data_IF_349368422260
#
_entry.id   IF_349368422260
#
_cell.length_a   1.000
_cell.length_b   1.000
_cell.length_c   1.000
_cell.angle_alpha   90.00
_cell.angle_beta   90.00
_cell.angle_gamma   90.00
#
_symmetry.space_group_name_H-M   'P 1'
#
loop_
_entity.id
_entity.type
_entity.pdbx_description
1 polymer ?
#
# COMPACT_ATOMS: atom_id res chain seq x y z
N UNK A 1 -31.57 7.34 -18.46
CA UNK A 1 -30.86 8.30 -18.04
C UNK A 1 -29.24 7.43 -18.39
N UNK A 2 -28.30 8.26 -19.43
CA UNK A 2 -27.57 7.27 -20.29
C UNK A 2 -25.95 7.46 -18.58
N UNK A 3 -25.57 6.38 -18.74
CA UNK A 3 -24.32 6.29 -18.00
C UNK A 3 -23.11 7.90 -18.10
N UNK A 4 -22.52 8.05 -17.17
CA UNK A 4 -21.99 9.03 -17.20
C UNK A 4 -20.98 8.66 -17.63
N UNK A 5 -19.36 9.46 -18.46
CA UNK A 5 -17.99 9.45 -19.18
C UNK A 5 -17.26 8.26 -17.90
N UNK A 6 -17.52 9.20 -16.23
CA UNK A 6 -16.60 8.03 -15.43
C UNK A 6 -17.20 6.77 -14.66
N UNK A 7 -18.61 6.41 -15.14
CA UNK A 7 -18.86 5.23 -14.80
C UNK A 7 -18.84 4.50 -16.06
N UNK A 8 -18.55 4.68 -17.37
CA UNK A 8 -18.65 4.10 -18.87
C UNK A 8 -16.88 3.98 -18.40
N UNK A 9 -15.77 4.94 -17.66
CA UNK A 9 -14.14 4.45 -17.50
C UNK A 9 -14.26 3.18 -16.39
N UNK A 10 -15.18 3.51 -15.49
CA UNK A 10 -15.07 2.27 -14.58
C UNK A 10 -14.96 1.37 -15.19
N UNK A 11 -16.47 0.97 -15.64
CA UNK A 11 -16.60 -0.53 -15.81
C UNK A 11 -15.36 -1.04 -17.15
N UNK A 12 -14.84 -0.16 -17.94
CA UNK A 12 -14.13 -0.67 -18.76
C UNK A 12 -12.86 -0.96 -18.00
N UNK A 13 -12.62 -0.67 -16.77
CA UNK A 13 -11.18 -0.79 -16.49
C UNK A 13 -10.87 -1.24 -15.05
N UNK A 14 -12.63 -1.60 -14.38
CA UNK A 14 -13.03 -2.16 -13.48
C UNK A 14 -12.00 -3.51 -12.94
N UNK A 15 -12.06 -3.93 -13.84
CA UNK A 15 -10.80 -5.45 -13.70
C UNK A 15 -9.60 -5.34 -13.46
N UNK A 16 -9.13 -4.33 -14.17
CA UNK A 16 -7.91 -3.87 -14.08
C UNK A 16 -7.53 -3.37 -11.99
N UNK A 17 -8.33 -2.51 -11.85
CA UNK A 17 -8.55 -1.76 -10.53
C UNK A 17 -8.72 -3.20 -9.38
N UNK A 18 -9.41 -3.71 -9.79
CA UNK A 18 -10.31 -5.33 -8.45
C UNK A 18 -8.20 -6.34 -8.57
N UNK A 19 -8.18 -6.52 -9.54
CA UNK A 19 -6.71 -7.56 -9.60
C UNK A 19 -5.92 -6.32 -8.98
N UNK A 20 -5.47 -4.86 -9.04
CA UNK A 20 -4.58 -4.48 -7.94
C UNK A 20 -4.73 -4.46 -6.62
N UNK A 21 -6.62 -4.71 -6.43
CA UNK A 21 -6.77 -4.31 -4.71
C UNK A 21 -6.88 -5.57 -4.10
N UNK A 22 -6.61 -6.94 -4.91
CA UNK A 22 -6.43 -8.36 -4.56
C UNK A 22 -4.92 -8.31 -4.22
N UNK A 23 -4.33 -7.87 -5.47
CA UNK A 23 -3.01 -8.05 -5.21
C UNK A 23 -1.65 -7.16 -4.34
N UNK A 24 -2.29 -5.80 -4.19
CA UNK A 24 -1.45 -5.20 -3.32
C UNK A 24 -2.41 -4.22 -2.19
N UNK A 25 -3.70 -4.33 -2.40
CA UNK A 25 -4.37 -3.96 -0.63
C UNK A 25 -4.79 -2.71 -1.50
N UNK A 26 -4.49 -2.03 -2.31
CA UNK A 26 -5.25 -0.90 -2.94
C UNK A 26 -6.51 -0.17 -3.43
N UNK A 27 -7.41 0.11 -2.85
CA UNK A 27 -8.67 0.22 -2.84
C UNK A 27 -9.18 0.30 -4.42
N UNK A 28 -10.17 -0.77 -5.22
CA UNK A 28 -9.98 -0.54 -6.46
C UNK A 28 -11.17 0.76 -7.02
N UNK A 29 -11.87 1.25 -6.15
CA UNK A 29 -12.19 2.88 -6.04
C UNK A 29 -11.38 3.55 -6.16
N UNK A 30 -10.56 3.65 -5.19
CA UNK A 30 -9.28 4.84 -5.43
C UNK A 30 -8.81 4.48 -6.80
N UNK A 31 -7.82 3.71 -7.35
CA UNK A 31 -7.32 3.28 -8.29
C UNK A 31 -8.23 3.89 -9.57
N UNK A 32 -9.77 3.70 -9.69
CA UNK A 32 -10.26 4.04 -10.67
C UNK A 32 -10.65 5.71 -10.85
N UNK A 33 -10.98 6.15 -9.30
CA UNK A 33 -10.96 7.63 -9.65
C UNK A 33 -9.76 8.08 -9.59
N UNK A 34 -8.42 8.00 -9.03
CA UNK A 34 -7.37 8.21 -9.85
C UNK A 34 -7.31 8.39 -11.45
N UNK A 35 -7.37 6.82 -11.88
CA UNK A 35 -7.12 6.79 -13.59
C UNK A 35 -8.60 7.76 -14.29
N UNK A 36 -9.64 8.11 -13.88
CA UNK A 36 -10.46 8.95 -14.53
C UNK A 36 -9.73 10.21 -13.90
N UNK A 37 -9.39 10.87 -13.02
CA UNK A 37 -8.78 12.26 -12.75
C UNK A 37 -7.93 12.06 -13.73
N UNK A 38 -6.24 11.52 -13.69
CA UNK A 38 -5.37 11.54 -14.46
C UNK A 38 -5.07 11.34 -15.56
N UNK A 39 -6.25 10.55 -16.43
CA UNK A 39 -6.47 10.49 -17.80
C UNK A 39 -7.31 11.06 -18.83
N UNK A 40 -8.25 11.93 -18.19
CA UNK A 40 -9.29 12.62 -18.07
C UNK A 40 -10.77 11.65 -18.81
N UNK A 41 -10.87 10.70 -18.10
CA UNK A 41 -11.31 9.15 -18.27
C UNK A 41 -10.79 8.40 -19.77
N UNK A 42 -9.41 8.48 -19.72
CA UNK A 42 -8.98 7.89 -20.80
C UNK A 42 -8.91 8.58 -21.96
N UNK A 43 -8.92 10.16 -22.24
CA UNK A 43 -9.15 10.31 -23.16
C UNK A 43 -7.86 11.74 -23.56
N UNK A 44 -7.04 11.45 -22.28
CA UNK A 44 -5.72 12.53 -22.54
C UNK A 44 -4.64 11.53 -23.92
N UNK A 45 -4.15 12.71 -24.01
CA UNK A 45 -2.84 12.43 -25.15
C UNK A 45 -2.11 10.94 -24.46
N UNK A 46 -1.64 11.24 -23.47
CA UNK A 46 -1.05 10.29 -22.99
C UNK A 46 -1.28 8.96 -22.25
N UNK A 47 -2.80 8.60 -22.19
CA UNK A 47 -3.72 7.59 -22.01
C UNK A 47 -3.66 6.91 -23.06
N UNK A 48 -4.00 7.68 -24.36
CA UNK A 48 -4.69 7.07 -25.53
C UNK A 48 -3.12 6.72 -26.42
N UNK A 49 -1.84 7.42 -25.63
CA UNK A 49 -1.04 7.16 -27.11
C UNK A 49 0.00 6.13 -26.23
N UNK A 50 0.58 6.51 -24.96
CA UNK A 50 1.50 5.79 -24.25
C UNK A 50 0.19 4.89 -23.16
N UNK A 51 -0.62 4.65 -23.12
CA UNK A 51 -1.45 3.48 -22.32
C UNK A 51 -1.27 4.18 -20.82
N UNK A 52 -1.06 4.89 -20.60
CA UNK A 52 -0.48 5.78 -19.19
C UNK A 52 -1.49 6.75 -18.95
N UNK A 53 -2.21 5.84 -18.08
CA UNK A 53 -3.68 6.50 -17.19
C UNK A 53 -3.36 7.33 -15.86
N UNK A 54 -2.47 7.10 -15.68
CA UNK A 54 -1.93 7.73 -14.38
C UNK A 54 -0.81 9.34 -14.14
N UNK A 55 -0.86 9.44 -15.33
CA UNK A 55 0.71 10.56 -15.26
C UNK A 55 1.96 10.06 -15.06
N UNK A 56 2.68 8.63 -14.65
CA UNK A 56 3.34 8.63 -14.22
C UNK A 56 4.75 8.66 -15.47
N UNK A 57 5.59 9.96 -14.82
CA UNK A 57 6.99 9.98 -15.60
C UNK A 57 8.28 9.03 -15.53
N UNK A 58 8.69 9.05 -16.56
CA UNK A 58 9.53 8.05 -16.66
C UNK A 58 11.18 8.30 -15.60
N UNK A 59 11.13 8.01 -14.76
CA UNK A 59 11.99 7.49 -13.58
C UNK A 59 13.72 7.22 -14.42
N UNK A 60 14.50 8.02 -13.46
CA UNK A 60 16.17 7.79 -14.40
C UNK A 60 16.09 6.17 -13.72
N UNK A 61 15.69 4.89 -13.10
CA UNK A 61 15.41 3.78 -13.14
C UNK A 61 14.60 3.01 -14.18
N UNK A 62 13.90 3.39 -14.48
CA UNK A 62 13.01 3.14 -15.56
C UNK A 62 13.58 2.96 -17.19
N UNK A 63 14.07 4.26 -17.31
CA UNK A 63 14.73 4.61 -18.17
C UNK A 63 16.65 3.73 -18.38
N UNK A 64 16.58 3.24 -16.90
CA UNK A 64 18.00 2.33 -17.23
C UNK A 64 17.93 0.86 -17.74
N UNK A 65 16.46 0.41 -17.19
CA UNK A 65 15.65 -0.95 -17.60
C UNK A 65 15.30 -0.85 -18.88
N UNK A 66 15.30 -0.12 -19.79
CA UNK A 66 14.88 0.22 -21.17
C UNK A 66 13.19 0.43 -21.24
N UNK A 67 13.20 0.99 -20.21
CA UNK A 67 11.61 1.50 -20.22
C UNK A 67 11.08 2.31 -21.42
N UNK A 68 9.78 1.89 -22.13
CA UNK A 68 9.54 3.02 -23.18
C UNK A 68 8.93 4.35 -22.72
N UNK A 69 9.10 5.12 -23.21
CA UNK A 69 8.33 6.44 -23.29
C UNK A 69 8.07 7.81 -24.27
N UNK A 70 7.09 8.37 -23.47
CA UNK A 70 6.13 9.48 -24.90
C UNK A 70 6.87 11.01 -24.08
N UNK A 71 6.98 11.70 -25.22
CA UNK A 71 7.81 13.15 -24.57
C UNK A 71 6.40 13.85 -24.96
N UNK A 72 6.49 14.96 -23.44
CA UNK A 72 4.70 15.73 -23.62
C UNK A 72 5.34 16.88 -22.84
N UNK A 73 4.75 18.03 -23.41
CA UNK A 73 4.91 19.32 -21.98
C UNK A 73 4.03 19.42 -20.87
N UNK A 74 4.43 19.23 -19.70
CA UNK A 74 3.49 19.63 -18.37
C UNK A 74 3.73 20.16 -17.70
N UNK A 75 4.91 20.63 -16.65
CA UNK A 75 5.21 21.28 -15.47
C UNK A 75 6.49 21.82 -16.14
N UNK A 76 7.06 21.48 -17.33
CA UNK A 76 8.64 21.63 -18.03
C UNK A 76 8.57 21.18 -19.52
N UNK A 77 8.61 22.00 -20.33
CA UNK A 77 9.11 21.35 -22.05
C UNK A 77 9.57 20.12 -22.13
N UNK A 78 9.13 19.28 -23.11
CA UNK A 78 9.89 17.81 -23.09
C UNK A 78 9.93 16.55 -22.22
N UNK A 79 9.48 16.63 -21.25
CA UNK A 79 8.81 15.64 -20.20
C UNK A 79 9.17 14.17 -20.49
N UNK A 80 9.64 13.52 -20.23
CA UNK A 80 9.16 12.19 -20.36
C UNK A 80 8.27 11.59 -19.66
N UNK A 81 7.38 10.71 -19.82
CA UNK A 81 6.51 10.09 -19.18
C UNK A 81 6.21 8.86 -19.68
N UNK A 82 6.37 7.36 -18.95
CA UNK A 82 6.34 6.31 -19.27
C UNK A 82 5.31 5.80 -19.97
N UNK A 83 5.22 4.73 -20.76
CA UNK A 83 4.84 4.31 -22.20
C UNK A 83 4.71 2.63 -21.56
N UNK A 84 3.23 2.50 -22.05
CA UNK A 84 2.88 0.39 -22.14
C UNK A 84 2.29 -0.04 -22.94
N UNK A 85 2.71 -1.03 -23.41
CA UNK A 85 2.22 -2.04 -24.31
C UNK A 85 0.74 -1.81 -24.38
N UNK A 86 -0.24 -1.87 -23.32
CA UNK A 86 -1.37 -2.03 -22.89
C UNK A 86 -1.72 -1.03 -21.44
N UNK A 87 -3.01 -0.88 -21.25
CA UNK A 87 -3.40 -0.32 -20.20
C UNK A 87 -3.32 -1.05 -18.82
N UNK A 88 -3.28 -2.32 -18.45
CA UNK A 88 -2.99 -2.90 -17.21
C UNK A 88 -1.40 -3.04 -16.78
N UNK A 89 -0.76 -2.86 -18.03
CA UNK A 89 0.78 -2.32 -17.47
C UNK A 89 0.80 -1.09 -16.34
N UNK A 90 -0.14 0.21 -17.01
CA UNK A 90 0.00 1.14 -16.33
C UNK A 90 -0.60 0.88 -14.71
N UNK A 91 -2.21 0.56 -14.76
CA UNK A 91 -2.84 -0.05 -13.61
C UNK A 91 -0.92 -0.31 -12.25
N UNK A 92 -0.62 -1.96 -13.12
CA UNK A 92 0.11 -2.50 -12.20
C UNK A 92 1.50 -1.52 -11.96
N UNK A 93 2.03 -0.50 -12.70
CA UNK A 93 3.31 0.32 -12.19
C UNK A 93 2.38 1.49 -11.77
N UNK A 94 1.16 2.23 -11.62
CA UNK A 94 1.12 3.00 -10.69
C UNK A 94 1.11 2.23 -9.21
N UNK A 95 0.29 0.63 -9.24
CA UNK A 95 0.49 0.30 -7.76
C UNK A 95 1.32 0.12 -7.20
N UNK A 96 2.82 -0.44 -8.39
CA UNK A 96 4.25 -0.12 -7.47
C UNK A 96 4.38 1.15 -7.37
N UNK A 97 4.27 2.02 -7.96
CA UNK A 97 4.84 3.18 -7.30
C UNK A 97 4.21 3.69 -6.04
N UNK A 98 2.96 3.02 -5.62
CA UNK A 98 2.40 3.80 -4.45
C UNK A 98 2.99 2.28 -3.52
N UNK A 99 3.11 1.23 -3.68
CA UNK A 99 3.83 -0.04 -2.85
C UNK A 99 5.56 0.40 -2.47
N UNK A 100 6.07 0.92 -3.10
CA UNK A 100 7.27 1.21 -3.44
C UNK A 100 8.15 2.43 -2.95
N UNK A 101 7.13 3.32 -3.11
CA UNK A 101 7.29 4.78 -2.51
C UNK A 101 6.65 5.00 -1.04
N UNK A 102 8.20 4.80 0.16
CA UNK A 102 8.02 4.71 1.63
C UNK A 102 7.41 6.07 1.88
N UNK A 103 7.01 6.94 1.23
CA UNK A 103 5.75 8.12 1.82
C UNK A 103 4.37 7.43 1.55
N UNK A 104 4.04 6.54 0.84
CA UNK A 104 2.90 5.78 1.08
C UNK A 104 2.52 4.75 1.90
N UNK A 105 3.56 4.42 2.85
CA UNK A 105 3.81 3.54 3.86
C UNK A 105 2.59 3.55 4.73
N UNK A 106 2.32 4.65 4.50
CA UNK A 106 0.63 4.58 5.71
C UNK A 106 -0.14 4.48 5.19
N UNK A 107 -0.23 4.10 4.09
CA UNK A 107 -2.05 3.56 3.50
C UNK A 107 -2.11 2.63 3.53
N UNK A 108 -0.67 1.96 3.40
CA UNK A 108 -0.75 0.56 3.71
C UNK A 108 -1.22 -0.40 4.85
N UNK A 109 -2.12 0.76 5.82
CA UNK A 109 -2.07 0.42 7.27
C UNK A 109 -3.36 0.16 7.22
N UNK A 110 -3.87 1.05 6.45
CA UNK A 110 -5.45 1.16 6.42
C UNK A 110 -6.14 -0.11 5.80
N UNK A 111 -7.68 0.25 6.37
CA UNK A 111 -8.32 -0.94 5.34
C UNK A 111 -8.82 -0.78 4.02
N UNK A 112 -8.52 -2.07 3.16
CA UNK A 112 -8.48 -1.85 1.60
C UNK A 112 -9.57 -1.78 1.07
N UNK A 113 -10.68 -1.53 2.32
CA UNK A 113 -11.98 -0.90 1.74
C UNK A 113 -12.34 0.47 1.99
N UNK A 114 -11.50 1.34 2.90
CA UNK A 114 -11.48 2.37 3.69
C UNK A 114 -10.99 3.81 2.03
N UNK A 115 -11.97 3.71 1.14
CA UNK A 115 -11.47 4.69 0.61
C UNK A 115 -11.49 5.88 0.99
N UNK A 116 -12.06 7.05 2.12
CA UNK A 116 -12.46 8.24 2.39
C UNK A 116 -10.39 8.29 2.68
N UNK A 117 -10.32 7.27 3.87
CA UNK A 117 -8.86 7.45 4.84
C UNK A 117 -7.85 6.91 3.33
N UNK A 118 -8.19 5.85 2.43
CA UNK A 118 -6.78 6.24 1.35
C UNK A 118 -6.76 7.05 0.79
N UNK A 119 -7.55 7.97 0.41
CA UNK A 119 -7.50 9.37 -0.62
C UNK A 119 -7.06 10.58 0.40
N UNK A 120 -7.48 10.53 1.85
CA UNK A 120 -6.44 11.65 2.49
C UNK A 120 -5.27 11.36 2.84
N UNK A 121 -4.66 10.07 3.27
CA UNK A 121 -3.13 9.34 3.20
C UNK A 121 -2.36 9.79 1.94
N UNK A 122 -3.14 9.10 0.58
CA UNK A 122 -2.25 9.83 -0.58
C UNK A 122 -2.55 11.39 -0.95
N UNK A 123 -3.24 11.81 -0.69
CA UNK A 123 -2.71 13.23 -0.54
C UNK A 123 -2.09 14.10 -0.04
N UNK A 124 -2.09 13.91 1.55
CA UNK A 124 -1.56 14.20 2.25
C UNK A 124 0.40 13.54 2.20
N UNK A 125 0.26 12.30 1.33
CA UNK A 125 1.76 12.26 0.85
C UNK A 125 2.49 13.36 -0.38
N UNK A 126 1.44 14.13 -0.69
CA UNK A 126 1.83 14.47 -1.95
C UNK A 126 1.49 13.83 -3.33
N UNK A 127 0.23 12.87 -3.54
CA UNK A 127 0.58 12.24 -4.77
C UNK A 127 0.76 13.62 -5.83
N UNK A 128 -0.48 14.49 -5.61
CA UNK A 128 -0.69 15.47 -6.49
C UNK A 128 -0.67 16.85 -6.12
N UNK A 129 -0.70 17.94 -6.80
CA UNK A 129 -0.18 19.57 -6.46
C UNK A 129 -1.54 19.61 -5.88
N UNK A 130 -2.07 20.32 -4.92
CA UNK A 130 -3.39 21.07 -4.94
C UNK A 130 -4.08 20.64 -3.30
N UNK A 131 -4.66 21.49 -2.39
CA UNK A 131 -5.39 21.11 -1.19
C UNK A 131 -6.48 20.34 -1.05
N UNK A 132 -6.81 20.05 -2.47
CA UNK A 132 -8.60 19.37 -2.19
C UNK A 132 -8.39 18.24 -3.60
N UNK A 133 -7.02 17.22 -3.25
CA UNK A 133 -6.74 15.93 -4.18
C UNK A 133 -7.89 15.10 -3.68
N UNK A 134 -7.94 14.98 -2.11
CA UNK A 134 -8.66 14.00 -1.80
C UNK A 134 -10.00 13.88 -1.80
N UNK A 135 -10.50 15.52 -1.34
CA UNK A 135 -12.22 15.96 -1.49
C UNK A 135 -12.56 15.51 -3.73
N UNK A 136 -11.54 15.48 -4.24
CA UNK A 136 -11.83 14.96 -5.64
C UNK A 136 -12.35 14.04 -5.91
N UNK A 137 -11.16 12.89 -5.46
CA UNK A 137 -11.49 11.58 -5.53
C UNK A 137 -12.78 10.61 -5.10
N UNK A 138 -12.92 11.33 -3.74
CA UNK A 138 -14.15 10.88 -2.82
C UNK A 138 -15.12 11.25 -3.92
N UNK A 139 -15.38 12.34 -4.41
CA UNK A 139 -16.97 12.83 -4.94
C UNK A 139 -16.09 12.42 -6.71
N UNK A 140 -15.31 11.99 -7.20
CA UNK A 140 -15.55 10.82 -8.18
C UNK A 140 -16.31 9.58 -7.81
N UNK A 141 -15.58 8.99 -6.55
CA UNK A 141 -15.75 7.66 -6.05
C UNK A 141 -17.71 7.63 -5.36
N UNK A 142 -18.02 8.53 -4.88
CA UNK A 142 -19.52 8.86 -4.10
C UNK A 142 -20.56 8.63 -5.42
N UNK A 143 -19.82 10.07 -6.31
CA UNK A 143 -20.57 10.44 -7.30
C UNK A 143 -20.98 9.02 -8.58
N UNK A 144 -20.36 8.37 -8.82
CA UNK A 144 -20.21 7.26 -9.52
C UNK A 144 -20.70 5.86 -8.70
N UNK A 145 -20.51 5.93 -7.51
CA UNK A 145 -20.41 4.42 -6.98
C UNK A 145 -19.00 3.24 -6.75
N UNK A 146 -18.10 3.85 -7.07
CA UNK A 146 -17.32 3.23 -7.28
C UNK A 146 -16.79 2.54 -5.98
N UNK A 147 -17.20 2.86 -4.84
CA UNK A 147 -16.85 1.70 -3.62
C UNK A 147 -18.05 0.35 -3.74
N UNK A 148 -18.49 0.25 -4.77
CA UNK A 148 -18.82 -1.59 -5.19
C UNK A 148 -18.08 -2.16 -5.68
N UNK A 149 -17.34 -1.73 -6.25
CA UNK A 149 -15.70 -2.75 -6.68
C UNK A 149 -14.86 -3.48 -5.57
N UNK A 150 -15.07 -2.03 -4.52
CA UNK A 150 -14.47 -2.30 -3.21
C UNK A 150 -15.15 -3.87 -2.24
N UNK A 151 -16.24 -3.26 -2.52
CA UNK A 151 -17.25 -4.57 -1.90
C UNK A 151 -17.18 -5.89 -2.30
N UNK A 152 -17.08 -5.97 -4.11
CA UNK A 152 -17.02 -7.10 -4.37
C UNK A 152 -15.77 -7.93 -4.20
N UNK A 153 -14.70 -7.12 -4.36
CA UNK A 153 -13.34 -7.99 -4.26
C UNK A 153 -13.31 -8.21 -2.54
N UNK A 154 -13.97 -7.90 -1.42
CA UNK A 154 -13.55 -8.06 -0.42
C UNK A 154 -14.95 -9.24 -0.16
N UNK A 155 -15.76 -9.10 -0.32
CA UNK A 155 -17.04 -10.38 -0.24
C UNK A 155 -15.87 -11.70 -1.25
N UNK A 156 -15.62 -11.59 -2.52
CA UNK A 156 -14.98 -13.16 -3.03
C UNK A 156 -14.04 -13.55 -2.13
N UNK A 157 -12.90 -12.36 -2.01
CA UNK A 157 -11.57 -12.85 -0.87
C UNK A 157 -12.30 -13.83 0.33
N UNK A 158 -13.58 -13.05 0.77
CA UNK A 158 -13.76 -13.66 2.29
C UNK A 158 -14.65 -14.94 1.86
N UNK A 159 -14.92 -15.20 0.81
CA UNK A 159 -15.65 -16.25 0.20
C UNK A 159 -14.45 -17.76 0.00
N UNK A 160 -13.35 -17.28 -0.14
CA UNK A 160 -12.18 -17.20 -0.89
C UNK A 160 -11.30 -18.07 0.54
N UNK A 161 -11.39 -17.41 1.46
CA UNK A 161 -10.98 -17.51 2.88
C UNK A 161 -9.75 -16.95 2.45
N UNK A 162 -9.35 -15.88 1.87
CA UNK A 162 -8.25 -15.17 1.33
C UNK A 162 -7.87 -13.38 1.93
N UNK A 163 -6.94 -12.78 1.83
CA UNK A 163 -7.02 -11.46 1.99
C UNK A 163 -6.65 -10.74 0.97
N UNK A 164 -6.58 -9.21 0.98
CA UNK A 164 -6.04 -8.63 -0.07
C UNK A 164 -4.34 -8.14 0.50
N UNK A 165 -3.78 -7.75 -0.99
CA UNK A 165 -2.50 -7.90 -0.63
C UNK A 165 -1.56 -8.69 -0.25
N UNK A 166 -1.62 -9.85 -0.55
CA UNK A 166 -0.91 -11.05 -0.14
C UNK A 166 0.24 -11.27 -0.83
N UNK A 167 0.69 -10.35 -2.41
CA UNK A 167 1.67 -9.95 -2.77
C UNK A 167 2.57 -9.45 -2.58
N UNK A 168 1.83 -7.88 -1.36
CA UNK A 168 2.79 -7.17 -0.88
C UNK A 168 3.45 -8.17 0.24
N UNK A 169 2.51 -9.02 0.66
CA UNK A 169 3.64 -9.68 2.01
C UNK A 169 4.56 -10.65 1.43
N UNK A 170 4.24 -11.24 0.18
CA UNK A 170 5.43 -11.84 -0.49
C UNK A 170 6.62 -11.36 -0.87
N UNK A 171 6.32 -9.99 -1.36
CA UNK A 171 7.35 -8.53 -1.90
C UNK A 171 7.82 -7.91 -0.40
N UNK A 172 7.30 -8.11 0.32
CA UNK A 172 7.85 -7.32 1.30
C UNK A 172 8.65 -8.60 2.68
N UNK A 173 8.17 -9.69 2.00
CA UNK A 173 9.65 -11.05 2.76
C UNK A 173 10.78 -10.99 2.40
N UNK A 174 11.96 -10.00 3.72
CA UNK A 174 12.98 -9.56 3.59
C UNK A 174 13.80 -10.76 3.02
N UNK A 175 14.19 -10.58 1.54
CA UNK A 175 15.47 -11.62 1.48
C UNK A 175 16.15 -12.22 1.97
N UNK A 176 17.21 -12.77 2.41
CA UNK A 176 17.71 -12.37 3.11
C UNK A 176 19.14 -12.05 2.61
N UNK A 177 20.02 -10.97 2.61
CA UNK A 177 20.85 -10.93 2.52
C UNK A 177 21.92 -11.39 3.01
N UNK A 178 23.03 -12.16 2.58
CA UNK A 178 24.36 -13.08 3.25
C UNK A 178 25.38 -12.05 2.98
N UNK A 179 25.79 -11.37 3.74
CA UNK A 179 27.10 -10.73 3.43
C UNK A 179 27.52 -11.47 4.13
N UNK A 180 28.98 -11.95 4.35
CA UNK A 180 30.19 -12.45 4.61
C UNK A 180 29.50 -13.60 5.72
N UNK A 181 28.73 -14.35 5.47
CA UNK A 181 28.16 -15.42 6.59
C UNK A 181 27.71 -15.19 7.64
N UNK A 182 27.31 -13.82 7.48
CA UNK A 182 25.90 -13.26 8.43
C UNK A 182 24.87 -12.53 7.59
N UNK A 183 23.70 -13.03 8.56
CA UNK A 183 22.36 -12.74 8.06
C UNK A 183 22.47 -11.10 8.16
N UNK A 184 21.85 -10.35 7.08
CA UNK A 184 21.87 -8.75 7.77
C UNK A 184 19.79 -8.89 7.91
N UNK A 185 19.25 -8.62 8.72
CA UNK A 185 18.21 -8.73 8.33
C UNK A 185 17.70 -6.91 8.18
N UNK A 186 17.32 -6.38 7.25
CA UNK A 186 17.03 -5.15 6.39
C UNK A 186 15.66 -4.47 7.27
N UNK A 187 14.88 -5.53 7.53
CA UNK A 187 13.27 -5.04 7.54
C UNK A 187 12.92 -5.89 9.07
N UNK A 188 12.35 -5.50 9.92
CA UNK A 188 11.66 -6.18 10.95
C UNK A 188 10.25 -6.51 10.72
N UNK A 189 10.45 -8.09 10.65
CA UNK A 189 8.56 -8.04 10.55
C UNK A 189 8.31 -8.95 11.95
N UNK A 190 7.12 -9.04 12.23
CA UNK A 190 6.40 -9.33 13.27
C UNK A 190 6.48 -10.74 12.80
N UNK A 191 7.31 -11.57 14.08
CA UNK A 191 7.87 -12.97 14.14
C UNK A 191 6.67 -14.00 14.23
N UNK A 192 5.47 -13.46 13.86
CA UNK A 192 4.02 -14.01 13.84
C UNK A 192 3.11 -14.07 12.57
N UNK A 193 2.62 -15.55 12.35
CA UNK A 193 1.38 -15.34 11.58
C UNK A 193 0.29 -14.64 12.14
N UNK A 194 -0.16 -14.15 11.53
CA UNK A 194 -1.67 -13.10 11.70
C UNK A 194 -2.76 -13.51 12.62
N UNK A 195 -2.61 -15.01 12.37
CA UNK A 195 -3.93 -16.23 12.88
C UNK A 195 -2.94 -16.17 14.39
N UNK A 196 -1.87 -16.19 14.77
CA UNK A 196 -1.21 -16.78 16.39
C UNK A 196 -1.43 -15.42 17.17
N UNK A 197 -1.67 -14.07 16.41
CA UNK A 197 -1.67 -12.85 17.28
C UNK A 197 -2.52 -12.31 17.38
N UNK A 198 -2.88 -12.13 18.89
CA UNK A 198 -4.28 -12.14 19.60
C UNK A 198 -3.96 -10.51 19.73
N UNK A 199 -3.31 -9.77 20.54
CA UNK A 199 -3.31 -8.40 21.23
C UNK A 199 -2.02 -7.99 21.62
N UNK A 200 -1.88 -6.28 21.33
CA UNK A 200 -0.29 -5.72 22.02
C UNK A 200 -1.04 -5.72 23.42
N UNK A 201 -0.20 -6.10 24.35
CA UNK A 201 -0.38 -5.77 25.84
C UNK A 201 0.60 -4.86 26.55
N UNK A 202 1.53 -4.44 25.60
CA UNK A 202 2.38 -3.79 26.09
C UNK A 202 3.00 -2.77 24.84
N UNK A 203 2.44 -2.16 24.09
CA UNK A 203 3.60 -0.76 23.37
C UNK A 203 4.82 -0.68 23.30
N UNK A 204 5.65 -0.42 22.51
CA UNK A 204 7.33 0.34 21.95
C UNK A 204 6.25 1.74 22.60
N UNK A 205 7.30 2.29 23.60
CA UNK A 205 7.19 3.74 23.87
C UNK A 205 7.53 4.21 25.11
N UNK A 206 7.23 5.22 26.03
CA UNK A 206 7.26 6.09 27.14
C UNK A 206 5.94 5.51 28.19
N UNK A 207 5.90 5.15 28.72
CA UNK A 207 4.87 4.35 29.75
C UNK A 207 4.97 4.90 30.96
N UNK A 208 3.63 4.75 31.90
CA UNK A 208 3.79 4.97 33.31
C UNK A 208 4.74 3.39 33.93
N UNK A 209 5.65 3.52 34.56
CA UNK A 209 6.12 2.29 35.07
C UNK A 209 4.91 1.40 35.91
N UNK A 210 4.79 0.23 35.93
CA UNK A 210 4.25 -0.87 36.39
C UNK A 210 4.36 -0.67 37.69
N UNK A 211 5.34 -0.82 38.05
CA UNK A 211 5.24 -0.60 39.76
C UNK A 211 5.70 0.93 40.67
N UNK A 212 5.70 1.56 39.61
CA UNK A 212 5.31 2.71 40.65
C UNK A 212 4.46 3.81 39.27
N UNK A 213 3.69 4.27 39.05
CA UNK A 213 2.78 5.16 38.47
C UNK A 213 3.19 6.35 38.42
N UNK A 214 3.77 7.07 39.23
CA UNK A 214 4.66 8.51 38.79
C UNK A 214 5.14 9.23 38.38
N UNK A 215 5.82 7.41 37.82
CA UNK A 215 7.73 7.63 37.00
C UNK A 215 6.65 7.17 35.67
N UNK A 216 7.77 7.83 34.55
CA UNK A 216 7.44 7.41 33.20
C UNK A 216 8.87 6.34 32.99
N UNK A 217 8.86 5.31 32.06
CA UNK A 217 9.84 5.06 31.94
C UNK A 217 9.75 4.68 30.53
N UNK A 218 10.78 3.88 29.44
CA UNK A 218 11.24 3.42 27.86
C UNK A 218 10.94 2.22 28.09
N UNK A 219 9.79 1.97 27.32
CA UNK A 219 9.52 0.62 27.03
C UNK A 219 10.13 0.10 25.73
N UNK A 220 11.52 -0.80 25.61
CA UNK A 220 12.14 -0.59 24.36
C UNK A 220 11.90 -1.78 23.65
N UNK A 221 10.90 -2.77 24.00
CA UNK A 221 9.89 -3.51 23.52
C UNK A 221 8.46 -3.67 22.98
N UNK A 222 8.24 -4.17 22.27
CA UNK A 222 6.65 -4.51 22.28
C UNK A 222 5.99 -5.84 22.91
N UNK A 223 5.30 -5.87 23.80
CA UNK A 223 4.19 -7.02 24.36
C UNK A 223 3.30 -7.67 23.72
N UNK A 224 3.60 -8.78 23.08
CA UNK A 224 2.08 -9.36 22.25
C UNK A 224 1.81 -10.32 23.29
N UNK A 225 0.74 -10.68 22.85
CA UNK A 225 0.02 -11.85 23.83
C UNK A 225 -0.56 -12.65 22.69
N UNK A 226 0.03 -14.26 22.06
CA UNK A 226 -0.23 -15.27 21.29
C UNK A 226 -0.33 -16.40 21.85
N UNK A 227 -1.15 -17.49 20.92
CA UNK A 227 -1.65 -18.34 21.73
C UNK A 227 -0.17 -19.45 21.13
N UNK A 228 0.89 -19.14 20.60
CA UNK A 228 2.10 -19.90 20.52
C UNK A 228 3.53 -19.72 21.30
N UNK A 229 4.08 -20.33 21.88
CA UNK A 229 5.55 -20.34 22.14
C UNK A 229 6.26 -19.39 21.06
N UNK A 230 6.75 -17.60 21.44
CA UNK A 230 7.64 -17.29 20.65
C UNK A 230 9.01 -17.02 20.96
N UNK A 231 10.34 -17.09 20.04
CA UNK A 231 11.44 -16.83 20.44
C UNK A 231 11.46 -15.09 19.85
N UNK A 232 11.39 -14.07 20.80
CA UNK A 232 12.18 -12.67 20.42
C UNK A 232 13.25 -12.23 20.53
N UNK A 233 13.52 -12.03 18.84
CA UNK A 233 15.16 -11.65 19.36
C UNK A 233 15.19 -10.18 19.27
N UNK A 234 15.97 -9.50 20.06
CA UNK A 234 15.73 -7.96 20.05
C UNK A 234 17.08 -7.58 19.19
N UNK A 235 17.13 -6.61 18.34
CA UNK A 235 18.27 -6.07 17.95
C UNK A 235 18.71 -4.48 18.26
N UNK A 236 19.69 -4.09 18.69
CA UNK A 236 20.14 -2.21 18.83
C UNK A 236 21.58 -2.49 17.97
N UNK A 237 21.64 -1.38 17.00
CA UNK A 237 22.85 -1.25 16.49
C UNK A 237 23.61 -2.39 15.07
N UNK A 238 22.57 -3.30 14.76
CA UNK A 238 22.68 -4.39 14.17
C UNK A 238 23.52 -5.51 14.50
N UNK A 239 23.11 -5.57 16.06
CA UNK A 239 23.42 -6.47 17.00
C UNK A 239 22.49 -7.44 17.75
N UNK A 240 21.85 -8.56 17.94
CA UNK A 240 21.14 -8.95 18.35
C UNK A 240 21.55 -8.75 19.91
N UNK A 241 20.62 -7.77 20.42
CA UNK A 241 21.30 -7.80 22.24
C UNK A 241 20.39 -8.90 23.16
N UNK A 242 19.29 -9.61 22.97
CA UNK A 242 18.47 -9.68 23.68
C UNK A 242 17.64 -11.04 22.73
N UNK A 243 17.63 -12.28 23.50
CA UNK A 243 16.62 -13.48 22.60
C UNK A 243 15.71 -13.74 24.14
N UNK A 244 14.58 -13.41 23.79
CA UNK A 244 13.47 -13.67 25.24
C UNK A 244 12.64 -14.99 24.61
N UNK A 245 12.36 -16.16 25.40
CA UNK A 245 11.60 -16.91 25.36
C UNK A 245 10.51 -16.87 26.27
N UNK A 246 9.25 -16.51 25.90
CA UNK A 246 8.55 -16.36 26.69
C UNK A 246 7.51 -17.28 26.91
N UNK A 247 7.48 -18.01 28.15
CA UNK A 247 6.26 -19.16 27.83
C UNK A 247 5.03 -18.52 28.46
N UNK A 248 3.86 -17.87 28.19
CA UNK A 248 2.66 -17.67 29.01
C UNK A 248 1.67 -18.46 28.90
N UNK A 249 1.64 -19.68 30.06
CA UNK A 249 0.23 -20.65 30.21
C UNK A 249 -0.95 -19.90 30.49
N UNK A 250 -1.96 -20.09 29.37
CA UNK A 250 -3.00 -19.73 29.39
C UNK A 250 -3.25 -20.66 31.03
N UNK A 251 -3.86 -19.35 31.91
CA UNK A 251 -4.08 -19.95 33.35
C UNK A 251 -5.87 -19.74 32.91
N UNK A 252 -6.42 -20.77 33.26
CA UNK A 252 -7.92 -21.33 33.66
C UNK A 252 -8.92 -20.21 34.25
#
# INVERSE_FOLDING_TARGET
>A
MGKSKNQEYAEQYAQYAKEQMVKYGIPASVTLAQGILESANGQSQLARKENNHFGIKASAAWLAQGGKYGVYTDDKPNEKFCAYDNVGESFEHHSKVLVDNKRYAQCFTLAPDDYKEWTEEIAKAGYARGSDYDKKLQQIIERNGLDKYDKEVMLQLQSEGKSTGQANAEMREPQPIVVDDKILVTEYSLPLKRDDFLFVTSPFGVREDPLDPSKKQMHSGMDIRCDKEILMATESNGKIVNIQVGIFHKND
#
